data_IF_024780602386
#
_entry.id   IF_024780602386
#
_cell.length_a   1.000
_cell.length_b   1.000
_cell.length_c   1.000
_cell.angle_alpha   90.00
_cell.angle_beta   90.00
_cell.angle_gamma   90.00
#
_symmetry.space_group_name_H-M   'P 1'
#
loop_
_entity.id
_entity.type
_entity.pdbx_description
1 polymer ?
#
# COMPACT_ATOMS: atom_id res chain seq x y z
N UNK A 1 -19.38 26.24 0.21
CA UNK A 1 -18.48 25.82 0.48
C UNK A 1 -18.61 24.42 0.62
N UNK A 2 -17.36 23.66 0.06
CA UNK A 2 -17.62 22.01 0.77
C UNK A 2 -17.54 21.45 1.85
N UNK A 3 -18.16 21.12 2.50
CA UNK A 3 -18.10 20.39 3.97
C UNK A 3 -16.55 20.26 4.31
N UNK A 4 -15.99 20.28 5.25
CA UNK A 4 -14.94 20.26 5.45
C UNK A 4 -14.23 18.55 6.02
N UNK A 5 -12.37 18.18 5.83
CA UNK A 5 -12.08 16.95 6.04
C UNK A 5 -11.41 17.20 7.14
N UNK A 6 -11.93 16.64 8.43
CA UNK A 6 -10.59 16.76 9.32
C UNK A 6 -10.22 14.92 9.44
N UNK A 7 -8.95 14.98 9.31
CA UNK A 7 -7.94 14.17 9.23
C UNK A 7 -7.34 13.36 10.53
N UNK A 8 -7.57 12.15 11.29
CA UNK A 8 -7.54 12.06 12.18
C UNK A 8 -6.13 10.77 11.74
N UNK A 9 -4.79 11.24 11.97
CA UNK A 9 -3.82 10.20 11.72
C UNK A 9 -2.19 10.34 12.65
N UNK A 10 -3.31 9.38 13.94
CA UNK A 10 -2.53 8.89 15.17
C UNK A 10 -1.69 7.62 14.77
N UNK A 11 -2.55 6.91 13.95
CA UNK A 11 -1.60 5.97 13.13
C UNK A 11 -0.57 6.35 12.19
N UNK A 12 -0.21 7.01 12.01
CA UNK A 12 1.05 7.50 10.92
C UNK A 12 2.13 7.26 11.09
N UNK A 13 2.58 6.48 10.10
CA UNK A 13 4.15 6.43 10.22
C UNK A 13 5.09 7.14 10.47
N UNK A 14 6.00 6.68 11.50
CA UNK A 14 7.28 7.69 12.20
C UNK A 14 7.93 8.04 10.87
N UNK A 15 8.43 9.48 11.15
CA UNK A 15 9.42 9.97 10.02
C UNK A 15 10.53 9.20 9.40
N UNK A 16 10.89 8.95 8.40
CA UNK A 16 12.21 8.15 7.90
C UNK A 16 11.49 6.80 7.66
N UNK A 17 10.01 6.59 7.69
CA UNK A 17 9.31 5.34 7.28
C UNK A 17 7.86 5.64 6.54
N UNK A 18 7.58 4.85 5.81
CA UNK A 18 6.19 5.38 4.83
C UNK A 18 5.62 3.92 4.61
N UNK A 19 4.57 3.84 5.39
CA UNK A 19 3.51 2.95 5.00
C UNK A 19 2.73 2.99 3.76
N UNK A 20 2.08 2.28 3.58
CA UNK A 20 0.90 2.57 2.84
C UNK A 20 -0.43 3.27 2.86
N UNK A 21 -0.92 3.07 4.15
CA UNK A 21 -2.10 3.63 4.99
C UNK A 21 -0.98 5.52 4.89
N UNK A 22 -0.25 5.28 5.36
CA UNK A 22 0.14 7.07 5.63
C UNK A 22 0.49 7.77 4.76
N UNK A 23 1.17 7.00 3.59
CA UNK A 23 1.18 8.10 1.85
C UNK A 23 -0.15 8.36 1.72
N UNK A 24 -1.20 7.24 1.58
CA UNK A 24 -2.35 7.62 1.27
C UNK A 24 -2.98 8.85 1.53
N UNK A 25 -2.88 8.87 3.03
CA UNK A 25 -3.60 9.54 3.95
C UNK A 25 -2.98 11.14 3.30
N UNK A 26 -1.50 11.26 3.58
CA UNK A 26 -0.96 12.46 3.14
C UNK A 26 -1.06 12.86 1.46
N UNK A 27 -0.91 12.41 0.97
CA UNK A 27 -1.42 12.19 -0.92
C UNK A 27 -2.98 12.89 -0.73
N UNK A 28 -3.50 11.86 -0.24
CA UNK A 28 -5.06 12.33 -0.16
C UNK A 28 -5.28 14.09 0.06
N UNK A 29 -4.59 13.87 1.71
CA UNK A 29 -4.71 15.48 2.26
C UNK A 29 -4.06 16.91 1.16
N UNK A 30 -3.09 16.67 0.86
CA UNK A 30 -2.33 17.13 -0.49
C UNK A 30 -3.16 17.95 -1.48
N UNK A 31 -3.87 16.69 -1.96
CA UNK A 31 -4.14 16.88 -3.10
C UNK A 31 -6.07 17.15 -3.07
N UNK A 32 -6.53 17.51 -2.13
CA UNK A 32 -7.82 17.77 -1.55
C UNK A 32 -8.09 19.32 -0.87
N UNK A 33 -6.43 19.68 -0.45
CA UNK A 33 -6.40 20.85 0.77
C UNK A 33 -6.47 22.02 -0.40
N UNK A 34 -6.56 21.93 -2.16
CA UNK A 34 -7.33 22.90 -2.79
C UNK A 34 -8.64 23.05 -2.74
N UNK A 35 -9.36 22.49 -2.43
CA UNK A 35 -10.71 21.44 -2.93
C UNK A 35 -11.69 21.95 -1.93
N UNK A 36 -11.11 21.69 -0.77
CA UNK A 36 -11.92 21.54 0.57
C UNK A 36 -10.78 22.36 1.59
N UNK A 37 -11.76 23.20 2.68
CA UNK A 37 -10.81 23.18 4.28
C UNK A 37 -10.41 21.57 4.77
N UNK A 38 -9.17 21.48 4.84
CA UNK A 38 -8.28 19.98 5.29
C UNK A 38 -7.52 20.37 6.61
N UNK A 39 -8.00 19.61 8.33
CA UNK A 39 -7.11 19.46 8.87
C UNK A 39 -6.47 18.35 9.10
N UNK A 40 -5.12 18.71 9.63
CA UNK A 40 -5.21 17.60 10.20
C UNK A 40 -4.38 17.14 11.07
N UNK A 41 -4.94 16.33 12.30
CA UNK A 41 -4.49 16.07 13.62
C UNK A 41 -3.81 14.86 13.89
N UNK A 42 -2.40 14.89 14.48
CA UNK A 42 -1.53 13.88 14.75
C UNK A 42 -0.56 14.61 15.72
N UNK A 43 0.18 13.37 16.46
CA UNK A 43 1.03 13.77 17.40
C UNK A 43 2.23 14.32 16.59
N UNK A 44 2.90 15.16 17.56
CA UNK A 44 3.86 16.02 17.50
C UNK A 44 5.04 15.45 16.64
N UNK A 45 5.34 14.07 17.49
CA UNK A 45 6.65 12.93 16.95
C UNK A 45 5.97 12.77 15.19
N UNK A 46 5.38 12.71 14.57
CA UNK A 46 4.86 12.32 13.73
C UNK A 46 4.93 13.46 12.59
N UNK A 47 4.86 14.93 12.96
CA UNK A 47 4.85 16.19 12.35
C UNK A 47 5.67 15.74 11.03
N UNK A 48 7.15 15.57 11.00
CA UNK A 48 8.04 15.52 9.68
C UNK A 48 7.59 14.48 8.66
N UNK A 49 7.15 13.43 9.19
CA UNK A 49 5.87 12.51 8.38
C UNK A 49 5.07 13.30 7.33
N UNK A 50 4.12 13.98 7.79
CA UNK A 50 3.56 15.27 7.04
C UNK A 50 4.13 16.10 6.14
N UNK A 51 5.02 16.87 6.55
CA UNK A 51 5.80 18.05 6.33
C UNK A 51 6.80 17.87 5.35
N UNK A 52 7.63 16.46 5.45
CA UNK A 52 8.48 16.14 4.39
C UNK A 52 7.74 15.99 3.01
N UNK A 53 6.57 15.68 3.03
CA UNK A 53 5.65 14.92 2.14
C UNK A 53 4.93 15.69 1.38
N UNK A 54 5.12 17.24 1.96
CA UNK A 54 3.90 18.31 1.12
C UNK A 54 4.68 19.78 1.03
N UNK A 55 4.00 20.40 0.01
CA UNK A 55 4.87 21.49 -0.16
C UNK A 55 5.01 22.35 1.07
N UNK A 56 5.39 23.35 1.16
CA UNK A 56 5.41 24.34 2.65
C UNK A 56 4.26 25.02 2.26
N UNK A 57 3.16 25.79 1.12
CA UNK A 57 2.13 26.33 0.91
C UNK A 57 0.83 25.50 0.93
N UNK A 58 0.69 23.91 1.32
CA UNK A 58 0.01 22.63 1.24
C UNK A 58 -1.63 22.86 1.55
N UNK A 59 -1.64 23.89 2.35
CA UNK A 59 -3.01 24.78 2.31
C UNK A 59 -3.94 23.60 3.16
N UNK A 60 -2.98 22.74 4.13
CA UNK A 60 -3.19 21.99 5.08
C UNK A 60 -3.17 22.31 6.36
N UNK A 61 -4.57 22.55 7.03
CA UNK A 61 -4.48 23.07 8.82
C UNK A 61 -4.05 22.41 9.55
N UNK A 62 -2.71 22.32 10.46
CA UNK A 62 -2.27 21.17 10.93
C UNK A 62 -2.37 21.21 12.65
N UNK A 63 -3.00 20.47 13.25
CA UNK A 63 -3.14 20.51 14.71
C UNK A 63 -2.54 19.15 15.45
N UNK A 64 -1.24 19.48 15.84
CA UNK A 64 -0.02 19.23 16.55
C UNK A 64 -0.75 18.56 17.70
N UNK A 65 -0.71 17.40 18.25
CA UNK A 65 -1.13 16.48 19.95
C UNK A 65 0.29 16.35 20.34
N UNK A 66 -0.15 16.42 21.60
CA UNK A 66 1.30 15.88 22.22
C UNK A 66 1.88 14.53 22.25
N UNK A 67 2.69 14.16 21.84
CA UNK A 67 3.17 12.46 21.78
C UNK A 67 2.60 11.37 22.60
N UNK A 68 2.06 10.40 22.84
CA UNK A 68 1.94 9.73 23.85
C UNK A 68 3.23 8.81 24.28
N UNK A 69 4.22 9.10 25.08
CA UNK A 69 5.44 8.70 25.64
C UNK A 69 5.28 7.64 26.51
N UNK A 70 3.72 7.00 27.12
CA UNK A 70 3.71 5.70 27.85
C UNK A 70 4.52 4.43 27.27
N UNK A 71 5.11 3.69 28.44
CA UNK A 71 5.80 2.70 27.97
C UNK A 71 4.66 1.38 27.90
N UNK A 72 3.44 1.76 27.90
CA UNK A 72 2.19 0.80 27.07
C UNK A 72 1.76 1.43 25.86
N UNK A 73 2.86 1.56 24.77
CA UNK A 73 2.10 2.17 23.58
C UNK A 73 1.10 1.26 23.33
N UNK A 74 1.29 -0.24 23.14
CA UNK A 74 0.44 -1.12 23.07
C UNK A 74 -1.33 -1.25 24.17
N UNK A 75 -0.75 -0.61 24.96
CA UNK A 75 -2.76 -0.50 25.94
C UNK A 75 -3.62 0.46 25.24
N UNK A 76 -4.27 -0.11 24.57
CA UNK A 76 -5.54 0.57 23.87
C UNK A 76 -6.56 1.67 24.60
N UNK A 77 -6.59 1.26 26.55
CA UNK A 77 -7.22 2.00 27.31
C UNK A 77 -6.35 3.36 27.73
N UNK A 78 -5.09 2.88 27.71
CA UNK A 78 -4.37 3.94 28.05
C UNK A 78 -4.24 5.05 27.19
N UNK A 79 -3.93 4.81 25.88
CA UNK A 79 -3.62 5.65 24.60
C UNK A 79 -5.26 6.30 24.14
N UNK A 80 -6.57 5.22 24.27
CA UNK A 80 -7.50 6.37 24.07
C UNK A 80 -8.09 7.01 25.07
N UNK A 81 -7.33 7.21 26.66
CA UNK A 81 -7.61 7.85 27.75
C UNK A 81 -6.87 8.90 27.52
N UNK A 82 -5.17 8.80 26.75
CA UNK A 82 -4.70 10.33 26.49
C UNK A 82 -5.17 11.22 25.27
N UNK A 83 -5.44 10.34 24.50
CA UNK A 83 -5.88 11.25 23.17
C UNK A 83 -7.30 11.68 23.05
N UNK A 84 -8.34 11.07 23.73
CA UNK A 84 -9.85 11.34 23.57
C UNK A 84 -9.83 13.25 24.44
N UNK A 85 -9.30 13.44 25.56
CA UNK A 85 -9.47 15.14 25.88
C UNK A 85 -8.86 15.75 24.74
N UNK A 86 -8.07 15.38 24.37
CA UNK A 86 -6.90 16.05 23.00
C UNK A 86 -7.63 16.82 21.73
N UNK A 87 -8.11 15.42 21.28
CA UNK A 87 -8.91 15.28 20.12
C UNK A 87 -10.18 16.41 20.73
N UNK A 88 -10.88 15.87 21.73
CA UNK A 88 -12.06 16.79 22.45
C UNK A 88 -11.87 17.95 21.94
N UNK A 89 -10.88 18.90 22.36
CA UNK A 89 -10.17 20.00 22.51
C UNK A 89 -9.95 20.99 21.22
N UNK A 90 -9.74 20.24 20.73
CA UNK A 90 -9.14 20.33 18.67
C UNK A 90 -10.44 20.38 18.55
N UNK A 91 -11.40 19.63 18.76
CA UNK A 91 -12.54 20.07 17.54
C UNK A 91 -13.74 20.74 18.21
N UNK A 92 -13.35 21.18 19.66
CA UNK A 92 -14.12 22.26 20.36
C UNK A 92 -13.25 23.38 19.53
N UNK A 93 -12.26 23.54 19.40
CA UNK A 93 -11.50 24.92 18.87
C UNK A 93 -11.43 25.08 17.67
N UNK A 94 -12.22 24.00 16.59
CA UNK A 94 -12.25 24.26 15.35
C UNK A 94 -13.59 24.19 14.72
N UNK A 95 -14.22 24.33 15.95
CA UNK A 95 -16.03 24.40 15.76
C UNK A 95 -16.17 22.89 15.12
N UNK A 96 -16.10 21.68 15.17
CA UNK A 96 -16.07 20.73 14.55
C UNK A 96 -18.16 20.63 14.59
N UNK A 97 -18.78 19.61 13.91
CA UNK A 97 -20.26 19.58 13.84
C UNK A 97 -20.64 18.68 12.56
N UNK A 98 -21.73 18.75 11.91
CA UNK A 98 -22.63 17.60 11.51
C UNK A 98 -22.25 17.50 9.69
N UNK A 99 -21.75 18.46 9.80
CA UNK A 99 -20.87 19.41 8.21
C UNK A 99 -20.06 18.48 7.89
N UNK A 100 -19.25 18.22 9.60
CA UNK A 100 -17.90 17.95 8.72
C UNK A 100 -17.66 16.75 9.01
N UNK A 101 -16.57 16.10 7.32
CA UNK A 101 -16.20 14.20 7.66
C UNK A 101 -15.28 13.98 8.76
N UNK A 102 -14.78 13.55 9.20
CA UNK A 102 -13.46 13.18 10.24
C UNK A 102 -13.60 11.27 9.45
N UNK A 103 -12.18 11.75 8.64
CA UNK A 103 -11.72 10.38 8.39
C UNK A 103 -10.35 10.15 9.38
N UNK A 104 -10.02 8.74 9.43
CA UNK A 104 -9.00 8.05 9.95
C UNK A 104 -8.52 7.54 9.08
N UNK A 105 -6.78 7.84 9.51
CA UNK A 105 -6.16 6.94 8.84
C UNK A 105 -5.52 5.46 8.91
N UNK A 106 -6.12 4.88 9.89
CA UNK A 106 -6.06 3.55 9.99
C UNK A 106 -6.84 2.61 11.35
N UNK A 107 -6.83 1.73 10.83
CA UNK A 107 -8.25 1.01 12.28
C UNK A 107 -7.50 0.72 13.03
N UNK A 108 -6.08 1.10 13.65
CA UNK A 108 -6.06 1.11 14.96
C UNK A 108 -7.14 1.72 16.06
N UNK A 109 -6.75 1.01 17.25
CA UNK A 109 -7.32 1.51 18.40
C UNK A 109 -7.30 3.20 18.44
N UNK A 110 -6.28 4.16 18.53
CA UNK A 110 -6.12 5.13 18.58
C UNK A 110 -6.26 6.02 18.00
N UNK A 111 -6.85 5.61 16.56
CA UNK A 111 -7.72 6.28 15.30
C UNK A 111 -9.31 6.12 15.17
N UNK A 112 -9.26 4.71 16.00
CA UNK A 112 -11.05 4.34 16.22
C UNK A 112 -11.88 4.32 17.31
N UNK A 113 -11.22 4.60 18.57
CA UNK A 113 -12.18 4.07 19.97
C UNK A 113 -12.00 5.72 20.34
N UNK A 114 -11.06 6.96 20.04
CA UNK A 114 -11.31 8.47 20.28
C UNK A 114 -12.75 8.80 19.49
N UNK A 115 -12.50 8.83 18.37
CA UNK A 115 -13.56 9.26 17.43
C UNK A 115 -14.88 8.61 17.73
N UNK A 116 -15.17 7.12 18.64
CA UNK A 116 -15.78 6.69 17.96
C UNK A 116 -16.86 7.46 19.29
N UNK A 117 -15.90 7.71 20.78
CA UNK A 117 -16.05 8.23 21.82
C UNK A 117 -16.87 9.52 21.61
N UNK A 118 -16.39 10.45 20.61
CA UNK A 118 -16.67 11.90 20.59
C UNK A 118 -17.65 12.05 19.76
N UNK A 119 -18.24 11.40 18.73
CA UNK A 119 -19.05 11.19 17.33
C UNK A 119 -20.75 11.38 17.74
N UNK A 120 -21.05 11.16 18.95
CA UNK A 120 -22.00 11.61 19.11
C UNK A 120 -22.13 12.88 19.81
N UNK A 121 -21.05 13.05 20.59
CA UNK A 121 -20.77 14.84 21.07
C UNK A 121 -21.42 15.79 19.78
N UNK A 122 -20.46 16.11 19.15
CA UNK A 122 -19.99 16.54 17.96
C UNK A 122 -20.73 16.41 16.42
N UNK A 123 -21.25 14.95 16.91
CA UNK A 123 -22.36 14.90 15.41
C UNK A 123 -21.37 14.92 13.80
N UNK A 124 -20.02 14.95 14.01
CA UNK A 124 -19.58 14.40 12.77
C UNK A 124 -19.70 13.73 11.66
N UNK A 125 -19.51 13.04 10.52
CA UNK A 125 -19.89 12.30 9.58
C UNK A 125 -18.41 11.63 9.94
N UNK A 126 -18.52 10.55 10.61
CA UNK A 126 -17.11 9.23 10.45
C UNK A 126 -17.15 8.45 9.60
N UNK A 127 -15.67 8.67 9.24
CA UNK A 127 -15.20 8.05 7.92
C UNK A 127 -13.83 6.78 8.43
N UNK A 128 -13.77 5.98 9.52
CA UNK A 128 -13.16 5.15 9.14
C UNK A 128 -12.56 4.29 8.42
N UNK A 129 -11.04 3.87 7.93
CA UNK A 129 -10.56 3.24 7.50
C UNK A 129 -10.38 2.06 7.73
N UNK A 130 -9.99 0.73 6.93
CA UNK A 130 -9.45 -0.26 6.74
C UNK A 130 -8.70 -0.48 5.61
N UNK A 131 -7.10 -0.72 5.42
CA UNK A 131 -6.51 -1.18 4.70
C UNK A 131 -5.95 -2.68 4.72
N UNK A 132 -6.35 -3.13 5.63
CA UNK A 132 -6.16 -4.57 5.23
C UNK A 132 -6.93 -5.38 6.09
N UNK A 133 -8.30 -6.34 5.73
CA UNK A 133 -8.64 -6.99 6.62
C UNK A 133 -7.29 -8.47 7.14
N UNK A 134 -7.44 -8.56 8.37
CA UNK A 134 -6.34 -9.38 8.50
C UNK A 134 -7.05 -11.01 8.28
N UNK A 135 -6.36 -12.07 7.74
CA UNK A 135 -7.56 -13.27 7.28
C UNK A 135 -7.37 -14.13 8.17
N UNK A 136 -8.35 -15.02 8.33
CA UNK A 136 -7.87 -15.85 9.34
C UNK A 136 -6.69 -17.00 9.23
N UNK A 137 -6.27 -17.31 10.66
CA UNK A 137 -5.43 -18.52 10.63
C UNK A 137 -5.28 -19.48 9.63
N UNK A 138 -6.58 -20.16 8.99
CA UNK A 138 -6.85 -21.25 8.52
C UNK A 138 -5.98 -20.72 6.85
N UNK A 139 -6.60 -19.42 6.14
CA UNK A 139 -6.16 -18.81 5.48
C UNK A 139 -4.63 -18.40 4.99
N UNK A 140 -4.16 -18.10 5.64
CA UNK A 140 -2.52 -18.49 6.16
C UNK A 140 -1.91 -19.37 5.85
N UNK A 141 -2.06 -20.66 6.89
CA UNK A 141 -1.63 -21.96 6.77
C UNK A 141 -2.04 -22.66 5.39
N UNK A 142 -2.56 -22.36 4.78
CA UNK A 142 -2.78 -22.94 3.26
C UNK A 142 -1.53 -22.41 2.25
N UNK A 143 -1.56 -20.84 2.51
CA UNK A 143 -0.56 -20.08 1.70
C UNK A 143 0.91 -19.92 2.65
N UNK A 144 1.08 -20.88 3.62
CA UNK A 144 2.69 -21.15 3.77
C UNK A 144 2.90 -19.72 4.67
N UNK A 145 2.39 -19.33 5.47
CA UNK A 145 2.83 -18.04 6.19
C UNK A 145 2.92 -18.40 7.47
N UNK A 146 4.19 -18.78 8.25
CA UNK A 146 4.31 -18.62 9.39
C UNK A 146 4.55 -17.74 10.16
N UNK A 147 3.20 -17.28 11.24
CA UNK A 147 3.39 -16.66 11.74
C UNK A 147 3.05 -17.25 13.50
N UNK A 148 3.41 -16.52 14.42
CA UNK A 148 2.97 -17.02 15.97
C UNK A 148 1.71 -17.17 16.17
N UNK A 149 0.90 -18.09 15.98
CA UNK A 149 -0.79 -18.27 15.29
C UNK A 149 -1.31 -17.54 16.80
N UNK A 150 -0.87 -17.61 18.31
CA UNK A 150 -1.50 -16.46 19.27
C UNK A 150 -1.70 -15.17 18.81
N UNK A 151 -0.71 -14.58 18.67
CA UNK A 151 -0.37 -13.26 18.46
C UNK A 151 -1.42 -12.82 17.67
N UNK A 152 -1.07 -13.73 16.32
CA UNK A 152 -1.89 -13.35 15.44
C UNK A 152 -3.96 -13.81 15.33
N UNK A 153 -4.27 -14.23 15.84
CA UNK A 153 -5.68 -14.93 16.99
C UNK A 153 -5.77 -13.69 17.24
N UNK A 154 -5.30 -13.37 18.38
CA UNK A 154 -5.51 -11.91 19.08
C UNK A 154 -5.57 -10.60 18.21
N UNK A 155 -4.34 -10.18 17.34
CA UNK A 155 -5.37 -9.64 15.90
C UNK A 155 -6.12 -9.80 15.84
N UNK A 156 -6.40 -10.95 15.04
CA UNK A 156 -7.76 -11.15 14.30
C UNK A 156 -8.75 -10.52 15.05
N UNK A 157 -9.12 -11.10 16.56
CA UNK A 157 -10.09 -11.12 16.83
C UNK A 157 -10.63 -9.43 17.05
N UNK A 158 -8.82 -8.88 17.29
CA UNK A 158 -8.84 -7.47 18.52
C UNK A 158 -9.37 -6.51 17.10
N UNK A 159 -9.11 -6.57 15.53
CA UNK A 159 -9.51 -5.96 14.34
C UNK A 159 -10.89 -6.49 13.98
N UNK A 160 -11.96 -7.74 14.25
CA UNK A 160 -13.07 -7.52 14.47
C UNK A 160 -13.63 -6.84 15.31
N UNK A 161 -13.25 -7.12 16.37
CA UNK A 161 -14.14 -5.93 18.00
C UNK A 161 -14.00 -4.32 16.99
N UNK A 162 -13.05 -4.04 17.00
CA UNK A 162 -13.32 -2.89 16.29
C UNK A 162 -13.82 -2.67 15.42
N UNK A 163 -14.30 -3.36 14.23
CA UNK A 163 -14.69 -3.43 13.05
C UNK A 163 -16.04 -3.40 13.46
N UNK A 164 -16.43 -4.17 14.22
CA UNK A 164 -18.11 -4.23 14.90
C UNK A 164 -18.29 -2.93 15.49
N UNK A 165 -17.35 -2.10 16.30
CA UNK A 165 -17.58 -1.00 16.79
C UNK A 165 -17.78 0.22 15.84
N UNK A 166 -16.95 0.50 14.66
CA UNK A 166 -16.80 1.00 13.69
C UNK A 166 -18.43 0.95 12.78
N UNK A 167 -19.07 0.06 12.19
CA UNK A 167 -19.90 -0.47 12.08
C UNK A 167 -21.82 0.23 12.35
N UNK A 168 -20.92 0.47 14.00
CA UNK A 168 -22.58 0.78 14.38
C UNK A 168 -22.70 2.42 14.54
N UNK A 169 -21.33 3.34 13.66
CA UNK A 169 -21.92 4.95 14.26
C UNK A 169 -20.54 5.30 12.49
N UNK A 170 -20.25 4.64 11.75
CA UNK A 170 -19.99 5.16 10.60
C UNK A 170 -21.03 5.71 9.34
N UNK A 171 -20.58 6.65 8.89
CA UNK A 171 -21.12 6.88 8.00
C UNK A 171 -20.44 6.68 6.43
N UNK A 172 -19.90 6.01 6.53
CA UNK A 172 -19.11 5.33 5.42
C UNK A 172 -17.67 4.66 5.66
N UNK A 173 -17.29 3.95 4.77
CA UNK A 173 -15.83 3.04 5.43
C UNK A 173 -15.43 3.64 4.08
N UNK A 174 -13.47 3.59 4.43
CA UNK A 174 -12.66 3.76 2.90
C UNK A 174 -11.79 2.28 3.48
N UNK A 175 -11.93 1.54 2.18
CA UNK A 175 -11.21 0.20 1.92
C UNK A 175 -10.03 0.05 1.08
N UNK A 176 -9.30 -0.55 1.03
CA UNK A 176 -8.35 -0.44 -0.23
C UNK A 176 -8.71 -1.49 -1.64
N UNK A 177 -9.73 -2.06 -1.12
CA UNK A 177 -9.63 -3.15 -2.62
C UNK A 177 -11.60 -3.03 -2.36
N UNK A 178 -12.40 -3.57 -3.92
CA UNK A 178 -13.74 -3.44 -3.83
C UNK A 178 -13.71 -5.15 -3.30
N UNK A 179 -13.03 -5.54 -3.05
CA UNK A 179 -13.44 -7.33 -2.74
C UNK A 179 -13.76 -7.17 -1.22
N UNK A 180 -12.98 -6.32 -0.62
CA UNK A 180 -13.48 -6.45 0.68
C UNK A 180 -14.77 -5.73 1.25
N UNK A 181 -16.09 -5.35 -0.29
CA UNK A 181 -17.22 -5.41 0.11
C UNK A 181 -18.09 -6.01 0.63
N UNK A 182 -17.44 -7.13 0.62
CA UNK A 182 -18.32 -8.68 0.73
C UNK A 182 -18.43 -8.47 2.00
N UNK A 183 -17.59 -7.98 2.99
CA UNK A 183 -17.24 -8.42 4.38
C UNK A 183 -18.14 -7.86 5.66
N UNK A 184 -18.60 -6.46 4.79
CA UNK A 184 -20.00 -5.86 5.14
C UNK A 184 -21.20 -6.50 4.68
N UNK A 185 -21.82 -6.42 5.93
CA UNK A 185 -23.43 -7.38 6.02
C UNK A 185 -24.03 -6.71 5.52
N UNK A 186 -24.84 -6.68 4.64
CA UNK A 186 -26.23 -6.28 3.83
C UNK A 186 -26.55 -5.41 4.65
N UNK A 187 -26.98 -5.04 6.07
CA UNK A 187 -27.82 -4.21 6.39
C UNK A 187 -26.73 -3.17 6.93
N UNK A 188 -25.57 -3.03 6.56
CA UNK A 188 -24.74 -1.94 6.54
C UNK A 188 -25.45 -0.83 5.42
N UNK A 189 -25.99 0.45 6.16
CA UNK A 189 -26.63 1.38 5.32
C UNK A 189 -25.48 2.28 5.40
N UNK A 190 -24.26 2.56 5.57
CA UNK A 190 -23.00 3.70 5.23
C UNK A 190 -22.76 3.08 4.06
N UNK A 191 -22.00 4.42 3.36
CA UNK A 191 -21.06 4.11 2.41
C UNK A 191 -20.31 3.47 2.24
N UNK A 192 -19.80 3.00 0.87
CA UNK A 192 -18.27 2.16 0.62
C UNK A 192 -17.15 2.37 -0.44
N UNK A 193 -15.96 3.18 -0.07
CA UNK A 193 -15.53 3.44 -1.35
C UNK A 193 -14.00 2.48 -1.01
N UNK A 194 -13.61 2.25 -2.23
CA UNK A 194 -12.49 1.73 -2.29
C UNK A 194 -11.26 2.72 -2.87
N UNK A 195 -9.92 2.77 -1.82
CA UNK A 195 -9.33 3.70 -2.46
C UNK A 195 -7.96 2.90 -2.31
N UNK A 196 -7.53 2.63 -4.04
CA UNK A 196 -6.39 1.90 -4.01
C UNK A 196 -4.99 2.50 -3.75
N UNK A 197 -5.29 4.12 -3.88
CA UNK A 197 -4.05 4.76 -3.67
C UNK A 197 -3.67 5.25 -4.78
N UNK A 198 -2.51 5.92 -5.16
CA UNK A 198 -2.26 6.75 -6.29
C UNK A 198 -0.72 6.36 -6.74
N UNK A 199 0.22 7.18 -7.62
CA UNK A 199 1.45 7.13 -8.38
C UNK A 199 1.72 8.31 -8.59
N UNK A 200 2.96 9.37 -8.36
CA UNK A 200 3.35 10.24 -8.57
C UNK A 200 4.29 10.17 -10.36
N UNK A 201 3.21 10.45 -10.76
CA UNK A 201 3.71 10.45 -12.21
C UNK A 201 4.33 11.24 -12.63
N UNK A 202 4.28 12.17 -12.22
CA UNK A 202 5.56 13.43 -12.56
C UNK A 202 6.73 13.46 -12.23
N UNK A 203 7.17 12.15 -11.59
CA UNK A 203 8.53 11.64 -11.08
C UNK A 203 8.94 10.36 -12.03
N UNK A 204 7.93 10.22 -13.10
CA UNK A 204 8.39 8.81 -13.85
C UNK A 204 9.31 9.86 -15.25
N UNK A 205 10.24 8.63 -15.74
CA UNK A 205 10.95 9.63 -16.64
C UNK A 205 10.05 9.68 -17.95
N UNK A 206 10.18 11.18 -18.94
CA UNK A 206 9.19 11.60 -19.85
C UNK A 206 9.59 10.86 -20.94
N UNK A 207 10.99 10.60 -21.25
CA UNK A 207 11.59 9.55 -21.97
C UNK A 207 11.75 8.18 -22.22
N UNK A 208 11.79 7.20 -22.97
CA UNK A 208 11.96 5.89 -22.63
C UNK A 208 13.24 5.85 -22.34
N UNK A 209 13.66 4.94 -21.72
CA UNK A 209 14.94 4.54 -21.34
C UNK A 209 15.06 3.33 -21.54
N UNK A 210 16.90 3.25 -22.03
CA UNK A 210 17.56 1.74 -22.47
C UNK A 210 17.29 0.68 -21.41
N UNK A 211 16.62 -0.69 -22.10
CA UNK A 211 16.84 -1.64 -21.27
C UNK A 211 17.88 -2.01 -20.51
N UNK A 212 18.47 -1.74 -19.29
CA UNK A 212 19.92 -2.39 -18.63
C UNK A 212 19.92 -3.57 -17.85
N UNK A 213 18.48 -3.65 -17.35
CA UNK A 213 17.90 -4.79 -16.67
C UNK A 213 16.71 -5.61 -16.62
N UNK A 214 16.89 -6.60 -16.42
CA UNK A 214 15.88 -7.85 -16.86
C UNK A 214 14.41 -7.72 -15.94
N UNK A 215 15.27 -8.14 -14.42
CA UNK A 215 13.81 -7.88 -13.29
C UNK A 215 14.02 -7.31 -12.20
N UNK A 216 12.92 -6.79 -11.99
CA UNK A 216 13.27 -5.89 -10.94
C UNK A 216 12.25 -6.61 -9.54
N UNK A 217 12.51 -6.48 -8.64
CA UNK A 217 11.66 -6.45 -7.52
C UNK A 217 11.20 -5.17 -6.56
N UNK A 218 10.63 -4.55 -6.14
CA UNK A 218 10.46 -3.35 -5.03
C UNK A 218 9.37 -3.83 -4.32
N UNK A 219 9.69 -4.14 -2.53
CA UNK A 219 8.87 -3.77 -1.42
C UNK A 219 10.01 -3.93 -0.44
N UNK A 220 8.85 -3.35 0.62
CA UNK A 220 10.12 -3.86 1.96
C UNK A 220 9.92 -5.56 2.21
N UNK A 221 10.78 -5.32 2.67
CA UNK A 221 11.71 -7.08 2.79
C UNK A 221 10.86 -7.22 3.96
N UNK A 222 9.69 -8.05 3.85
CA UNK A 222 9.47 -8.99 4.71
C UNK A 222 8.34 -10.26 4.27
N UNK A 223 8.47 -11.39 5.12
CA UNK A 223 7.45 -12.55 4.46
C UNK A 223 6.64 -12.69 3.75
N UNK A 224 5.44 -11.20 4.05
CA UNK A 224 4.06 -11.14 3.34
C UNK A 224 4.68 -11.01 2.00
N UNK A 225 6.16 -10.46 1.96
CA UNK A 225 6.30 -9.61 0.17
C UNK A 225 6.51 -11.05 -0.79
N UNK A 226 7.05 -12.27 -0.15
CA UNK A 226 7.09 -13.28 -0.95
C UNK A 226 8.44 -13.54 -1.30
N UNK A 227 9.47 -12.47 -1.09
CA UNK A 227 10.93 -12.49 -1.38
C UNK A 227 11.47 -13.75 -1.45
N UNK A 228 11.08 -14.32 -0.06
CA UNK A 228 11.84 -15.45 0.08
C UNK A 228 11.36 -16.88 -0.36
N UNK A 229 10.27 -16.76 -1.27
CA UNK A 229 9.81 -17.93 -1.93
C UNK A 229 10.08 -17.52 -3.30
N UNK A 230 10.25 -16.72 -3.53
CA UNK A 230 10.55 -16.10 -5.16
C UNK A 230 12.01 -16.53 -5.35
N UNK A 231 13.19 -16.49 -4.10
CA UNK A 231 14.08 -16.78 -4.65
C UNK A 231 14.09 -17.90 -4.90
N UNK A 232 13.39 -19.33 -4.72
CA UNK A 232 13.49 -20.75 -4.96
C UNK A 232 13.05 -20.68 -6.88
N UNK A 233 11.97 -19.43 -6.85
CA UNK A 233 11.53 -19.15 -8.39
C UNK A 233 12.65 -18.64 -9.19
N UNK A 234 13.41 -17.80 -8.96
CA UNK A 234 14.58 -17.23 -9.52
C UNK A 234 15.46 -18.12 -9.87
N UNK A 235 16.19 -18.99 -8.88
CA UNK A 235 16.94 -20.05 -9.34
C UNK A 235 16.25 -20.85 -11.00
N UNK A 236 15.07 -21.04 -10.91
CA UNK A 236 14.32 -22.20 -11.66
C UNK A 236 14.44 -21.09 -12.90
N UNK A 237 14.35 -19.81 -13.26
CA UNK A 237 14.45 -19.04 -14.44
C UNK A 237 15.78 -18.78 -14.44
N UNK A 238 16.49 -18.79 -13.87
CA UNK A 238 18.07 -18.79 -13.90
C UNK A 238 18.32 -19.86 -14.89
N UNK A 239 18.04 -21.43 -14.42
CA UNK A 239 18.08 -22.44 -15.00
C UNK A 239 17.26 -23.17 -16.36
N UNK A 240 16.34 -21.93 -16.76
CA UNK A 240 15.91 -22.15 -17.77
C UNK A 240 16.16 -21.38 -18.89
N UNK A 241 16.67 -20.14 -18.39
CA UNK A 241 17.36 -19.25 -19.49
C UNK A 241 18.86 -19.92 -19.92
N UNK A 242 19.70 -20.14 -19.04
CA UNK A 242 20.90 -21.39 -19.15
C UNK A 242 21.26 -22.38 -20.06
N UNK A 243 20.13 -22.75 -19.70
CA UNK A 243 19.92 -24.14 -20.57
C UNK A 243 19.12 -23.71 -21.96
N UNK A 244 18.89 -22.74 -22.24
CA UNK A 244 18.15 -22.42 -23.74
C UNK A 244 19.04 -21.96 -24.70
N UNK A 245 20.11 -21.52 -24.60
CA UNK A 245 21.24 -21.09 -25.10
C UNK A 245 20.83 -19.71 -25.63
N UNK A 246 20.01 -18.72 -24.94
CA UNK A 246 19.57 -17.73 -26.02
C UNK A 246 20.32 -16.34 -25.71
N UNK A 247 20.79 -16.19 -26.97
CA UNK A 247 21.47 -15.25 -27.51
C UNK A 247 21.10 -13.67 -26.83
N UNK A 248 20.18 -13.78 -26.35
CA UNK A 248 19.28 -12.18 -26.19
C UNK A 248 19.36 -11.79 -24.35
N UNK A 249 19.79 -12.74 -23.55
CA UNK A 249 19.88 -13.06 -22.35
C UNK A 249 20.39 -14.38 -21.45
N UNK A 250 22.03 -14.03 -22.09
CA UNK A 250 22.64 -15.49 -21.29
C UNK A 250 22.77 -15.38 -19.38
N UNK A 251 22.97 -14.20 -18.93
CA UNK A 251 22.85 -14.28 -17.46
C UNK A 251 22.10 -12.96 -16.63
N UNK A 252 20.24 -13.78 -16.73
CA UNK A 252 19.70 -12.77 -16.19
C UNK A 252 19.77 -12.23 -14.80
N UNK A 253 19.59 -10.67 -14.60
CA UNK A 253 19.62 -9.97 -13.63
C UNK A 253 18.20 -9.64 -12.51
N UNK A 254 18.23 -10.30 -11.20
CA UNK A 254 17.19 -9.69 -10.12
C UNK A 254 17.81 -8.17 -9.88
N UNK A 255 17.06 -7.15 -9.74
CA UNK A 255 17.71 -6.24 -8.41
C UNK A 255 16.63 -5.98 -7.91
N UNK A 256 17.11 -6.00 -7.06
CA UNK A 256 15.95 -5.82 -5.52
C UNK A 256 15.94 -4.40 -5.13
N UNK A 257 15.02 -3.56 -4.74
CA UNK A 257 14.52 -2.71 -4.46
C UNK A 257 13.98 -2.67 -2.59
N UNK A 258 14.55 -1.97 -1.71
CA UNK A 258 13.93 -1.95 -0.27
C UNK A 258 14.48 -2.91 0.77
N UNK A 259 14.71 -2.56 2.20
CA UNK A 259 14.69 -2.88 3.35
C UNK A 259 14.12 -3.41 3.81
N UNK A 260 14.52 -4.66 4.97
CA UNK A 260 13.90 -5.26 6.07
C UNK A 260 14.97 -5.28 7.41
N UNK A 261 14.47 -6.11 8.30
CA UNK A 261 14.79 -6.40 9.24
C UNK A 261 16.36 -6.60 8.73
N UNK A 262 17.44 -6.89 9.44
CA UNK A 262 18.97 -6.69 9.50
C UNK A 262 18.80 -8.19 9.27
N UNK A 263 18.37 -9.00 10.29
CA UNK A 263 18.35 -10.78 9.84
C UNK A 263 17.58 -11.15 9.06
N UNK A 264 16.54 -10.46 8.84
CA UNK A 264 15.76 -10.99 7.21
C UNK A 264 16.63 -10.80 6.14
N UNK A 265 17.22 -9.39 6.07
CA UNK A 265 17.94 -9.54 5.01
C UNK A 265 19.22 -10.44 5.19
N UNK A 266 19.99 -10.73 6.06
CA UNK A 266 21.05 -11.68 5.70
C UNK A 266 20.18 -13.15 5.71
N UNK A 267 19.45 -13.51 5.83
CA UNK A 267 18.49 -14.49 5.74
C UNK A 267 18.56 -14.93 4.34
N UNK A 268 17.73 -13.56 3.93
CA UNK A 268 17.49 -13.75 2.42
C UNK A 268 19.05 -14.19 1.81
N UNK A 269 19.79 -12.82 2.05
CA UNK A 269 21.05 -13.56 0.89
C UNK A 269 21.84 -14.71 1.19
N UNK A 270 22.00 -15.26 2.20
CA UNK A 270 22.27 -16.40 2.76
C UNK A 270 21.37 -17.63 1.75
N UNK A 271 20.57 -17.30 1.66
CA UNK A 271 19.47 -18.34 0.90
C UNK A 271 19.88 -17.99 -0.08
N UNK A 272 19.93 -17.16 -1.07
CA UNK A 272 20.74 -16.93 -2.17
C UNK A 272 21.89 -17.69 -2.26
N UNK A 273 23.13 -17.40 -1.83
CA UNK A 273 24.35 -18.08 -1.50
C UNK A 273 23.75 -19.68 -1.50
N UNK A 274 23.09 -20.34 -0.65
CA UNK A 274 22.90 -21.90 -0.94
C UNK A 274 21.93 -22.38 -2.16
N UNK A 275 21.19 -21.03 -2.74
CA UNK A 275 20.42 -21.43 -4.16
C UNK A 275 22.06 -21.27 -4.98
N UNK A 276 23.02 -21.19 -4.70
CA UNK A 276 23.79 -20.64 -6.05
C UNK A 276 23.69 -19.57 -7.12
N UNK A 277 22.82 -18.52 -6.74
CA UNK A 277 22.26 -17.59 -7.58
C UNK A 277 22.26 -15.77 -6.83
N UNK A 278 23.57 -15.94 -5.79
CA UNK A 278 23.74 -14.61 -5.16
C UNK A 278 24.46 -13.78 -6.44
N UNK A 279 25.22 -13.95 -7.60
CA UNK A 279 25.90 -13.73 -8.47
C UNK A 279 25.27 -13.22 -9.56
N UNK A 280 23.49 -13.56 -9.53
CA UNK A 280 22.62 -13.08 -10.14
C UNK A 280 21.81 -11.44 -9.50
N UNK A 281 22.19 -11.80 -8.05
CA UNK A 281 20.91 -10.49 -7.44
C UNK A 281 22.01 -9.45 -7.47
N UNK A 282 20.90 -8.47 -7.56
CA UNK A 282 21.22 -7.24 -7.06
C UNK A 282 20.28 -6.36 -5.67
N UNK A 283 21.21 -6.28 -4.78
CA UNK A 283 20.34 -5.56 -3.47
C UNK A 283 21.03 -4.21 -3.76
N UNK A 284 19.89 -3.25 -3.85
CA UNK A 284 20.08 -2.07 -3.90
C UNK A 284 19.61 -1.07 -2.36
N UNK A 285 18.65 -2.03 -1.57
CA UNK A 285 18.36 -1.32 -0.32
C UNK A 285 16.99 -0.40 -0.71
N UNK A 286 17.21 0.83 0.37
CA UNK A 286 16.16 2.05 -0.08
C UNK A 286 16.62 2.80 -0.97
N UNK A 287 16.15 3.08 -2.33
CA UNK A 287 16.14 4.14 -2.84
C UNK A 287 14.95 5.09 -3.08
N UNK A 288 15.37 6.21 -3.60
CA UNK A 288 14.00 7.09 -2.83
C UNK A 288 13.53 7.46 -4.86
N UNK A 289 12.20 7.98 -4.75
CA UNK A 289 11.63 7.82 -6.11
C UNK A 289 11.56 7.93 -7.42
N UNK A 290 12.28 9.11 -7.41
CA UNK A 290 13.17 9.31 -8.25
C UNK A 290 13.83 8.32 -9.17
N UNK A 291 14.74 7.46 -7.85
CA UNK A 291 15.81 6.63 -8.71
C UNK A 291 15.23 5.49 -8.93
N UNK A 292 13.86 5.41 -8.34
CA UNK A 292 12.77 4.10 -8.46
C UNK A 292 12.35 4.08 -9.62
N UNK A 293 11.87 5.24 -10.32
CA UNK A 293 10.75 5.15 -11.39
C UNK A 293 12.06 5.21 -12.85
N UNK A 294 13.71 5.51 -12.27
CA UNK A 294 14.43 5.42 -13.29
C UNK A 294 14.83 3.84 -13.44
N UNK A 295 15.00 3.17 -12.25
CA UNK A 295 14.98 1.77 -12.28
C UNK A 295 13.98 0.94 -12.95
N UNK A 296 12.51 1.45 -13.03
CA UNK A 296 11.41 0.56 -13.33
C UNK A 296 12.13 1.23 -15.00
N UNK A 297 12.11 2.39 -15.82
CA UNK A 297 12.05 2.50 -16.85
C UNK A 297 13.20 1.28 -17.50
N UNK A 298 14.66 1.40 -17.23
CA UNK A 298 15.35 0.54 -16.99
C UNK A 298 15.14 -0.97 -16.97
N UNK A 299 14.45 -1.36 -16.82
CA UNK A 299 13.58 -3.10 -16.28
C UNK A 299 13.09 -3.16 -17.63
N UNK A 300 13.05 -4.61 -17.62
CA UNK A 300 12.25 -5.37 -18.60
C UNK A 300 10.61 -5.97 -17.97
N UNK A 301 11.15 -6.74 -16.66
CA UNK A 301 9.86 -7.36 -16.35
C UNK A 301 10.14 -6.95 -14.29
N UNK A 302 8.83 -6.53 -13.85
CA UNK A 302 8.65 -6.37 -12.78
C UNK A 302 8.14 -7.57 -12.11
N UNK A 303 8.58 -7.96 -11.46
CA UNK A 303 7.77 -9.14 -10.22
C UNK A 303 7.25 -8.50 -9.07
N UNK A 304 6.11 -9.48 -8.75
CA UNK A 304 4.94 -9.49 -7.81
C UNK A 304 4.60 -10.56 -7.25
N UNK A 305 5.56 -11.34 -6.16
CA UNK A 305 5.41 -12.35 -5.34
C UNK A 305 4.99 -12.31 -4.47
N UNK A 306 4.11 -11.19 -4.12
CA UNK A 306 3.46 -10.89 -2.59
C UNK A 306 2.63 -12.14 -2.20
N UNK A 307 2.51 -12.91 -1.06
CA UNK A 307 1.92 -13.79 -0.41
C UNK A 307 0.57 -13.17 -0.45
N UNK A 308 0.36 -11.96 0.55
CA UNK A 308 -0.72 -11.28 0.67
C UNK A 308 -0.65 -9.58 0.78
N UNK A 309 -1.77 -9.08 -0.30
CA UNK A 309 -1.49 -7.25 -0.61
C UNK A 309 -3.00 -7.00 -0.52
N UNK A 310 -3.10 -5.90 -0.59
CA UNK A 310 -4.57 -5.58 -0.48
C UNK A 310 -4.50 -4.31 -1.91
N UNK A 311 -3.35 -3.90 -1.95
CA UNK A 311 -3.09 -2.57 -2.85
C UNK A 311 -2.28 -3.02 -3.55
N UNK A 312 -1.08 -3.49 -3.53
CA UNK A 312 0.13 -3.51 -4.62
C UNK A 312 0.77 -2.42 -5.31
N UNK A 313 0.35 -1.03 -4.61
CA UNK A 313 0.69 -0.06 -5.48
C UNK A 313 2.19 -0.21 -5.93
N UNK A 314 3.33 -0.96 -5.64
CA UNK A 314 4.65 -1.19 -6.42
C UNK A 314 4.45 -1.33 -7.91
N UNK A 315 3.68 -2.52 -7.80
CA UNK A 315 2.64 -2.97 -9.44
C UNK A 315 2.11 -1.74 -10.32
N UNK A 316 1.31 -0.75 -9.79
CA UNK A 316 0.72 0.23 -9.92
C UNK A 316 1.91 1.12 -10.69
N UNK A 317 2.63 1.30 -9.89
CA UNK A 317 4.09 2.00 -10.22
C UNK A 317 4.80 1.96 -11.54
N UNK A 318 5.21 0.07 -11.35
CA UNK A 318 5.89 -0.23 -12.51
C UNK A 318 4.82 0.02 -13.66
N UNK A 319 3.53 -0.48 -13.91
CA UNK A 319 2.57 -0.16 -15.00
C UNK A 319 2.73 0.72 -15.90
N UNK A 320 2.94 2.11 -14.78
CA UNK A 320 2.75 3.82 -14.89
C UNK A 320 4.11 3.92 -15.32
N UNK A 321 5.00 3.09 -15.78
CA UNK A 321 6.61 3.03 -16.20
C UNK A 321 6.36 2.56 -17.69
N UNK A 322 5.26 1.86 -17.69
CA UNK A 322 5.27 1.31 -19.30
C UNK A 322 5.81 -0.45 -18.76
N UNK A 323 6.09 -0.75 -17.75
CA UNK A 323 6.99 -2.30 -17.63
C UNK A 323 5.69 -3.36 -17.15
N UNK A 324 5.88 -4.00 -17.89
CA UNK A 324 5.14 -5.60 -17.44
C UNK A 324 5.27 -5.94 -15.80
N UNK A 325 4.06 -6.51 -15.53
CA UNK A 325 4.16 -7.40 -14.21
C UNK A 325 3.98 -8.72 -14.20
N UNK A 326 4.38 -9.03 -13.59
CA UNK A 326 4.19 -10.34 -13.10
C UNK A 326 4.00 -10.90 -11.36
N UNK A 327 2.39 -11.25 -11.55
CA UNK A 327 2.51 -11.71 -10.19
C UNK A 327 1.68 -12.56 -9.61
N UNK A 328 1.47 -13.18 -8.57
CA UNK A 328 0.21 -14.33 -7.69
C UNK A 328 -1.12 -13.87 -8.42
N UNK A 329 -1.98 -14.37 -8.59
CA UNK A 329 -3.37 -14.12 -8.55
C UNK A 329 -4.14 -14.05 -7.15
N UNK A 330 -4.07 -12.70 -6.46
CA UNK A 330 -4.51 -12.54 -5.78
C UNK A 330 -6.12 -12.03 -5.77
N UNK A 331 -6.64 -12.65 -5.20
CA UNK A 331 -8.23 -12.20 -5.25
C UNK A 331 -8.48 -10.21 -5.04
N UNK A 332 -7.88 -9.67 -4.02
CA UNK A 332 -7.43 -7.83 -3.69
C UNK A 332 -6.85 -7.82 -5.04
N UNK A 333 -6.28 -8.05 -5.71
CA UNK A 333 -5.49 -7.58 -6.92
C UNK A 333 -6.01 -7.62 -8.30
N UNK A 334 -7.11 -9.13 -8.52
CA UNK A 334 -7.54 -9.69 -9.82
C UNK A 334 -7.97 -8.51 -10.48
N UNK A 335 -9.28 -7.72 -9.92
CA UNK A 335 -10.04 -6.54 -10.59
C UNK A 335 -9.31 -5.16 -10.66
N UNK A 336 -8.27 -5.03 -10.13
CA UNK A 336 -7.52 -3.95 -9.67
C UNK A 336 -6.40 -3.77 -11.01
N UNK A 337 -5.89 -4.75 -11.42
CA UNK A 337 -4.82 -5.21 -12.20
C UNK A 337 -4.86 -6.08 -13.40
N UNK A 338 -5.75 -5.38 -14.54
CA UNK A 338 -6.11 -6.03 -15.45
C UNK A 338 -5.22 -5.35 -17.17
N UNK A 339 -4.61 -4.80 -16.71
CA UNK A 339 -3.89 -4.56 -17.95
C UNK A 339 -2.36 -4.36 -17.65
N UNK A 340 -1.67 -5.22 -18.54
CA UNK A 340 0.64 -5.09 -18.55
C UNK A 340 0.58 -6.05 -17.24
N UNK A 341 -0.71 -7.01 -16.85
CA UNK A 341 -0.07 -8.31 -16.00
C UNK A 341 -0.34 -9.63 -16.61
N UNK A 342 0.81 -9.90 -15.99
CA UNK A 342 0.33 -11.63 -16.18
C UNK A 342 0.10 -12.24 -14.98
N UNK A 343 -1.17 -12.91 -14.25
CA UNK A 343 -1.31 -13.55 -13.14
C UNK A 343 -0.87 -14.72 -13.16
N UNK A 344 -0.61 -14.88 -12.10
CA UNK A 344 -0.02 -16.69 -11.74
C UNK A 344 -0.79 -17.14 -10.95
N UNK A 345 -1.39 -18.76 -11.02
CA UNK A 345 -1.96 -18.94 -9.84
C UNK A 345 -1.12 -19.17 -8.45
N UNK A 346 -1.53 -18.63 -7.13
CA UNK A 346 -1.30 -18.87 -6.02
C UNK A 346 -0.19 -19.88 -6.15
N UNK A 347 1.04 -20.00 -5.54
CA UNK A 347 1.86 -20.35 -5.09
C UNK A 347 2.65 -21.71 -5.97
N UNK A 348 2.33 -21.30 -7.14
CA UNK A 348 2.75 -22.10 -8.17
C UNK A 348 4.13 -21.45 -9.20
N UNK A 349 5.36 -21.84 -8.56
CA UNK A 349 6.85 -21.19 -8.98
C UNK A 349 7.15 -21.97 -10.20
N UNK A 350 6.77 -22.88 -10.91
CA UNK A 350 6.96 -23.27 -12.32
C UNK A 350 5.80 -22.30 -13.24
N UNK A 351 4.92 -21.97 -12.73
CA UNK A 351 3.92 -21.06 -13.38
C UNK A 351 4.39 -19.71 -13.52
N UNK A 352 4.91 -18.91 -12.52
CA UNK A 352 5.43 -17.93 -12.24
C UNK A 352 6.36 -17.86 -12.95
N UNK A 353 7.63 -18.70 -13.06
CA UNK A 353 9.33 -19.05 -13.58
C UNK A 353 8.78 -19.04 -15.36
N UNK A 354 7.86 -19.78 -15.83
CA UNK A 354 7.77 -19.79 -16.70
C UNK A 354 7.52 -18.40 -17.43
N UNK A 355 6.36 -17.75 -16.89
CA UNK A 355 5.63 -16.32 -17.36
C UNK A 355 7.13 -15.55 -16.92
N UNK A 356 8.13 -15.02 -16.28
CA UNK A 356 8.78 -14.26 -16.18
C UNK A 356 9.88 -14.89 -17.46
N UNK A 357 10.20 -16.12 -17.98
CA UNK A 357 11.38 -16.49 -18.81
C UNK A 357 10.38 -16.05 -20.18
N UNK A 358 9.19 -16.31 -20.58
CA UNK A 358 8.38 -15.53 -21.56
C UNK A 358 8.75 -14.41 -21.91
N UNK A 359 8.33 -13.61 -20.62
CA UNK A 359 8.57 -11.87 -21.08
C UNK A 359 9.80 -11.74 -21.34
N UNK A 360 11.13 -12.23 -20.92
CA UNK A 360 12.09 -12.40 -20.84
C UNK A 360 12.95 -12.60 -22.23
N UNK A 361 12.49 -13.75 -23.17
CA UNK A 361 12.93 -14.48 -24.15
C UNK A 361 11.89 -14.36 -25.66
N UNK A 362 11.13 -14.01 -25.23
CA UNK A 362 9.88 -13.83 -26.68
C UNK A 362 9.34 -12.11 -26.62
N UNK A 363 9.78 -11.71 -27.61
CA UNK A 363 9.50 -10.48 -27.92
C UNK A 363 8.14 -10.14 -28.19
N UNK A 364 7.14 -11.08 -28.85
CA UNK A 364 5.75 -11.13 -29.06
C UNK A 364 4.94 -11.29 -27.90
N UNK A 365 5.59 -12.05 -26.72
CA UNK A 365 4.82 -12.18 -25.48
C UNK A 365 5.32 -10.73 -24.76
N UNK A 366 5.93 -9.84 -24.67
CA UNK A 366 6.61 -9.05 -24.41
C UNK A 366 5.72 -7.46 -24.56
N UNK A 367 5.83 -7.81 -26.02
CA UNK A 367 4.64 -6.73 -26.98
C UNK A 367 3.07 -6.50 -26.36
N UNK A 368 2.84 -8.22 -26.30
CA UNK A 368 1.21 -8.13 -26.20
C UNK A 368 0.85 -8.02 -24.70
N UNK A 369 1.58 -8.45 -23.54
CA UNK A 369 1.83 -8.03 -22.05
C UNK A 369 2.24 -6.13 -21.48
N UNK A 370 3.23 -6.15 -22.39
CA UNK A 370 3.46 -4.49 -21.98
C UNK A 370 2.01 -3.41 -22.46
N UNK A 371 2.24 -2.53 -21.37
CA UNK A 371 1.15 -1.41 -21.97
C UNK A 371 1.45 -0.81 -23.41
N UNK A 372 0.56 -0.83 -23.92
CA UNK A 372 0.36 0.06 -25.02
C UNK A 372 0.70 1.51 -24.53
N UNK A 373 0.94 2.23 -26.11
CA UNK A 373 1.03 3.60 -25.47
C UNK A 373 -0.42 4.15 -24.92
N UNK A 374 -1.88 4.13 -25.63
CA UNK A 374 -2.85 4.45 -25.04
C UNK A 374 -3.53 3.54 -23.98
N UNK A 375 -2.91 2.73 -23.03
CA UNK A 375 -2.68 2.05 -22.54
C UNK A 375 -1.89 2.09 -20.83
N UNK A 376 -1.41 2.65 -21.58
CA UNK A 376 0.19 3.82 -20.68
C UNK A 376 -0.80 4.70 -20.28
N UNK A 377 -1.39 5.67 -21.14
CA UNK A 377 -2.01 7.04 -21.05
C UNK A 377 -3.11 6.82 -20.25
N UNK A 378 -4.31 5.68 -20.35
CA UNK A 378 -4.96 5.37 -19.66
C UNK A 378 -4.70 5.23 -17.89
N UNK A 379 -3.97 4.22 -17.80
CA UNK A 379 -3.19 4.04 -16.64
C UNK A 379 -2.84 4.90 -15.79
N UNK A 380 -1.89 6.05 -16.53
CA UNK A 380 -1.24 6.99 -15.89
C UNK A 380 -2.77 8.25 -15.38
N UNK A 381 -3.46 8.35 -15.87
CA UNK A 381 -4.67 8.94 -15.70
C UNK A 381 -5.39 8.45 -14.15
N UNK A 382 -5.34 7.26 -14.57
CA UNK A 382 -6.08 6.54 -13.43
C UNK A 382 -5.56 6.44 -12.31
N UNK A 383 -3.89 6.65 -12.22
CA UNK A 383 -3.39 6.44 -10.97
C UNK A 383 -2.90 7.19 -10.35
N UNK A 384 -2.44 8.22 -11.10
CA UNK A 384 -2.62 9.90 -10.96
C UNK A 384 -3.57 10.34 -9.30
N UNK A 385 -2.08 10.64 -8.40
CA UNK A 385 -3.29 10.74 -7.04
C UNK A 385 -4.27 11.96 -6.88
N UNK A 386 -4.17 12.96 -8.05
CA UNK A 386 -5.34 14.18 -8.53
C UNK A 386 -6.32 13.26 -8.54
N UNK A 387 -6.44 12.28 -9.50
CA UNK A 387 -7.60 11.92 -9.67
C UNK A 387 -8.19 10.59 -8.97
N UNK A 388 -7.09 9.94 -8.02
CA UNK A 388 -8.13 9.02 -6.78
C UNK A 388 -8.24 10.55 -5.89
N UNK A 389 -7.78 11.34 -5.35
CA UNK A 389 -8.32 12.29 -4.29
C UNK A 389 -9.65 12.94 -4.92
N UNK A 390 -9.99 13.12 -6.15
CA UNK A 390 -11.08 13.49 -7.02
C UNK A 390 -12.26 12.62 -6.97
N UNK A 391 -11.81 11.01 -6.92
CA UNK A 391 -13.24 10.37 -6.85
C UNK A 391 -13.21 10.00 -5.41
N UNK A 392 -12.57 10.62 -4.78
CA UNK A 392 -12.77 10.09 -2.91
C UNK A 392 -13.64 11.06 -2.72
N UNK A 393 -13.09 12.63 -3.38
CA UNK A 393 -14.14 13.95 -3.42
C UNK A 393 -15.05 14.01 -4.11
N UNK A 394 -15.42 13.34 -4.99
CA UNK A 394 -17.14 13.11 -5.55
C UNK A 394 -17.56 11.86 -4.58
N UNK A 395 -17.32 11.15 -4.38
CA UNK A 395 -17.65 9.89 -2.77
C UNK A 395 -18.09 11.07 -1.90
N UNK A 396 -17.50 12.01 -1.09
CA UNK A 396 -17.61 12.89 0.15
C UNK A 396 -18.99 13.18 -0.21
N UNK A 397 -19.41 14.17 -1.56
CA UNK A 397 -20.16 14.74 -1.63
C UNK A 397 -21.43 14.28 -2.16
N UNK A 398 -21.88 12.63 -1.99
CA UNK A 398 -22.74 11.65 -1.90
C UNK A 398 -23.09 11.16 -0.43
N UNK A 399 -22.43 11.52 0.90
CA UNK A 399 -22.23 11.21 1.65
C UNK A 399 -23.49 12.43 2.55
#
# INVERSE_FOLDING_TARGET
MKNRLIILALGLSPPGTMGGNSKITVEMARCLAGKREVRFILPENKLATLTNNVPPDHGIHIHALPAFTGEDKLNPIAATRWFTPRLRSVLREISAGPDDFLYCCSDFHIDVLPPYTLQKEFGFRWLPSIFLFVPFVFENLSRGYKFPAIKYIIYWLYQRALFALMKHRATGFVVTNRSDFTRFPKRFTGKLFDYYGGVNIEQIPSAPLPKRRDVVFCSRLHPQKGIDAFLDTWKLIVQAISAKDLSNVSNPKLTIIGNGSPSYESYLKDKAQRLGIANTIEWLGYVNNEAKFRIYAESRVFVHPTVFDNNGMVAAEALCTGLPVVMQDLPALRDVYTTGCLKVPFGDRNAFAAAVVSLLTDPAEYAATAPTPDQLTALRAHWKWESRAAEFDRWLDTL
#
